data_IF_226605637599
#
_entry.id   IF_226605637599
#
_cell.length_a   1.000
_cell.length_b   1.000
_cell.length_c   1.000
_cell.angle_alpha   90.00
_cell.angle_beta   90.00
_cell.angle_gamma   90.00
#
_symmetry.space_group_name_H-M   'P 1'
#
loop_
_entity.id
_entity.type
_entity.pdbx_description
1 polymer ?
#
# COMPACT_ATOMS: atom_id res chain seq x y z
N UNK A 1 -4.57 -6.17 -17.14
CA UNK A 1 -4.17 -7.33 -16.99
C UNK A 1 -3.37 -8.28 -15.70
N UNK A 2 -2.19 -7.64 -15.35
CA UNK A 2 -1.69 -7.68 -14.00
C UNK A 2 -2.40 -7.58 -12.86
N UNK A 3 -2.44 -6.44 -13.26
CA UNK A 3 -3.07 -5.83 -11.58
C UNK A 3 -4.58 -6.09 -11.98
N UNK A 4 -5.32 -6.94 -12.75
CA UNK A 4 -6.63 -7.38 -12.77
C UNK A 4 -6.59 -8.97 -12.51
N UNK A 5 -5.36 -9.56 -12.48
CA UNK A 5 -5.19 -10.96 -12.07
C UNK A 5 -4.93 -10.98 -10.92
N UNK A 6 -4.05 -9.96 -10.16
CA UNK A 6 -4.24 -10.26 -9.02
C UNK A 6 -4.99 -9.72 -7.73
N UNK A 7 -5.57 -8.27 -8.56
CA UNK A 7 -7.04 -8.18 -8.01
C UNK A 7 -8.01 -9.22 -7.27
N UNK A 8 -8.52 -9.89 -8.56
CA UNK A 8 -9.41 -11.19 -8.52
C UNK A 8 -8.60 -11.99 -7.51
N UNK A 9 -7.58 -12.16 -7.47
CA UNK A 9 -7.24 -13.17 -6.76
C UNK A 9 -7.41 -12.45 -5.67
N UNK A 10 -7.00 -11.65 -5.00
CA UNK A 10 -7.51 -10.77 -3.75
C UNK A 10 -8.81 -10.74 -3.31
N UNK A 11 -9.41 -10.60 -4.09
CA UNK A 11 -11.37 -10.28 -4.07
C UNK A 11 -11.75 -11.92 -4.04
N UNK A 12 -11.39 -12.64 -4.30
CA UNK A 12 -11.38 -14.27 -4.09
C UNK A 12 -11.61 -14.54 -2.49
N UNK A 13 -11.11 -14.17 -1.67
CA UNK A 13 -11.39 -13.81 0.12
C UNK A 13 -12.58 -12.88 0.43
N UNK A 14 -12.70 -11.97 -0.80
CA UNK A 14 -14.15 -10.87 -0.22
C UNK A 14 -13.72 -10.06 0.84
N UNK A 15 -12.59 -9.63 0.61
CA UNK A 15 -11.94 -8.78 1.83
C UNK A 15 -13.07 -7.51 1.98
N UNK A 16 -13.08 -7.24 2.86
CA UNK A 16 -13.88 -6.02 3.64
C UNK A 16 -12.91 -4.44 4.11
N UNK A 17 -11.92 -4.92 4.21
CA UNK A 17 -10.58 -3.77 3.89
C UNK A 17 -9.19 -4.04 3.35
N UNK A 18 -9.33 -3.24 2.35
CA UNK A 18 -8.15 -3.28 1.55
C UNK A 18 -6.94 -2.12 1.64
N UNK A 19 -5.61 -2.82 1.67
CA UNK A 19 -4.78 -2.15 1.70
C UNK A 19 -3.99 -1.67 0.54
N UNK A 20 -3.46 -0.67 -0.30
CA UNK A 20 -2.99 -0.35 -1.03
C UNK A 20 -1.21 0.61 -0.92
N UNK A 21 -0.41 -0.16 -0.61
CA UNK A 21 0.60 0.75 -0.14
C UNK A 21 1.58 1.70 -0.99
N UNK A 22 1.09 1.83 -2.29
CA UNK A 22 1.96 2.39 -2.96
C UNK A 22 0.90 2.58 -4.69
N UNK A 23 -0.01 3.38 -4.02
CA UNK A 23 -1.47 3.91 -5.50
C UNK A 23 -0.84 4.56 -7.37
N UNK A 24 0.25 5.14 -6.66
CA UNK A 24 0.58 5.93 -7.97
C UNK A 24 -0.56 6.20 -8.51
N UNK A 25 -0.64 6.28 -9.79
CA UNK A 25 -2.07 6.60 -10.63
C UNK A 25 -3.10 5.90 -10.83
N UNK A 26 -3.32 4.74 -9.98
CA UNK A 26 -5.05 4.28 -8.99
C UNK A 26 -4.96 3.03 -10.18
N UNK A 27 -4.07 2.04 -10.82
CA UNK A 27 -4.26 0.70 -11.41
C UNK A 27 -4.97 0.10 -10.82
N UNK A 28 -4.59 0.12 -9.67
CA UNK A 28 -5.40 -1.28 -8.85
C UNK A 28 -6.25 -0.51 -8.39
N UNK A 29 -6.44 0.38 -7.88
CA UNK A 29 -8.02 1.17 -7.88
C UNK A 29 -9.07 1.05 -9.12
N UNK A 30 -8.67 0.89 -10.47
CA UNK A 30 -9.47 0.55 -11.42
C UNK A 30 -9.52 -0.62 -11.44
N UNK A 31 -8.66 -1.65 -11.30
CA UNK A 31 -9.22 -3.05 -11.37
C UNK A 31 -9.76 -3.21 -10.22
N UNK A 32 -9.58 -3.04 -9.21
CA UNK A 32 -10.84 -3.17 -8.17
C UNK A 32 -12.34 -2.60 -8.62
N UNK A 33 -12.35 -1.76 -9.35
CA UNK A 33 -13.49 -1.38 -9.59
C UNK A 33 -14.20 -2.26 -11.16
N UNK A 34 -13.23 -2.66 -11.74
CA UNK A 34 -13.40 -3.58 -13.00
C UNK A 34 -14.11 -5.09 -12.20
N UNK A 35 -13.55 -5.37 -11.03
CA UNK A 35 -13.30 -6.75 -10.99
C UNK A 35 -14.67 -7.08 -9.42
N UNK A 36 -15.43 -5.92 -8.97
CA UNK A 36 -15.99 -6.16 -7.83
C UNK A 36 -16.62 -5.10 -8.10
N UNK A 37 -18.21 -5.32 -7.88
CA UNK A 37 -19.72 -4.75 -8.28
C UNK A 37 -19.94 -4.11 -6.83
N UNK A 38 -19.10 -4.17 -5.99
CA UNK A 38 -19.49 -3.87 -3.81
C UNK A 38 -18.75 -2.86 -4.11
N UNK A 39 -18.95 -1.28 -4.02
CA UNK A 39 -18.53 0.19 -3.55
C UNK A 39 -18.16 -0.01 -2.33
N UNK A 40 -18.66 -0.86 -1.31
CA UNK A 40 -18.80 -0.67 0.20
C UNK A 40 -17.41 -0.88 0.75
N UNK A 41 -16.49 -1.65 -0.32
CA UNK A 41 -15.09 -1.66 0.79
C UNK A 41 -13.95 -0.70 1.48
N UNK A 42 -13.50 -0.86 2.22
CA UNK A 42 -12.83 -0.23 3.02
C UNK A 42 -11.49 0.26 2.00
N UNK A 43 -11.29 1.08 1.17
CA UNK A 43 -10.20 1.03 0.88
C UNK A 43 -8.71 2.55 1.40
N UNK A 44 -7.60 1.65 1.91
CA UNK A 44 -6.57 2.67 2.18
C UNK A 44 -5.68 2.21 1.20
N UNK A 45 -5.52 3.71 0.69
CA UNK A 45 -4.08 4.04 -0.33
C UNK A 45 -3.06 4.88 0.32
N UNK A 46 -1.80 4.92 -0.13
CA UNK A 46 -0.66 5.69 0.58
C UNK A 46 0.29 5.66 -0.76
N UNK A 47 0.77 7.08 -1.25
CA UNK A 47 1.43 7.47 -2.06
C UNK A 47 2.21 8.59 -1.65
N UNK A 48 3.73 8.54 -2.10
CA UNK A 48 3.95 9.82 -1.61
C UNK A 48 4.29 10.73 -2.39
N UNK A 49 3.59 10.91 -3.89
CA UNK A 49 4.25 12.01 -4.36
C UNK A 49 2.34 12.53 -4.76
N UNK A 50 2.01 13.63 -4.29
CA UNK A 50 0.79 14.50 -3.78
C UNK A 50 -0.26 14.46 -5.25
N UNK A 51 0.90 14.58 -6.21
CA UNK A 51 -0.41 15.10 -7.57
C UNK A 51 -0.71 13.25 -7.97
N UNK A 52 0.28 12.56 -7.49
CA UNK A 52 -0.68 11.08 -7.76
C UNK A 52 -1.32 10.70 -6.64
N UNK A 53 -1.05 10.75 -5.61
CA UNK A 53 -2.38 10.78 -4.25
C UNK A 53 -3.56 11.53 -4.93
N UNK A 54 -3.44 12.76 -5.41
CA UNK A 54 -4.80 13.44 -6.13
C UNK A 54 -5.84 12.95 -7.26
N UNK A 55 -5.00 11.98 -7.73
CA UNK A 55 -5.23 10.97 -9.15
C UNK A 55 -5.99 10.01 -8.74
N UNK A 56 -5.68 9.40 -7.54
CA UNK A 56 -5.85 8.55 -6.97
C UNK A 56 -7.30 8.84 -6.32
N UNK A 57 -7.37 9.36 -5.48
CA UNK A 57 -8.49 9.92 -4.60
C UNK A 57 -9.72 10.63 -5.49
N UNK A 58 -9.43 11.33 -7.25
CA UNK A 58 -10.05 11.42 -7.97
C UNK A 58 -10.86 10.43 -8.50
N UNK A 59 -10.24 9.03 -8.76
CA UNK A 59 -10.23 8.38 -9.32
C UNK A 59 -11.31 7.25 -8.37
N UNK A 60 -10.72 7.15 -7.31
CA UNK A 60 -11.48 6.69 -6.09
C UNK A 60 -13.29 7.18 -6.07
N UNK A 61 -13.33 8.50 -5.74
CA UNK A 61 -14.89 8.91 -6.44
C UNK A 61 -15.46 9.01 -7.69
N UNK A 62 -14.57 9.42 -8.34
CA UNK A 62 -15.72 9.63 -9.92
C UNK A 62 -16.05 7.76 -10.23
N UNK A 63 -15.51 6.61 -9.45
CA UNK A 63 -15.65 4.99 -9.78
C UNK A 63 -16.28 5.03 -8.35
N UNK A 64 -17.24 5.69 -8.11
CA UNK A 64 -18.17 5.75 -6.77
C UNK A 64 -17.88 5.03 -5.77
N UNK A 65 -16.62 4.49 -5.28
CA UNK A 65 -16.31 4.38 -3.87
C UNK A 65 -16.54 5.24 -3.03
N UNK A 66 -17.57 4.87 -1.90
CA UNK A 66 -17.69 5.50 -0.55
C UNK A 66 -16.68 5.68 0.19
N UNK A 67 -15.83 4.66 0.58
CA UNK A 67 -15.41 4.20 1.81
C UNK A 67 -13.91 3.95 1.76
N UNK A 68 -13.29 5.50 1.36
CA UNK A 68 -11.67 5.20 1.49
C UNK A 68 -11.01 6.13 1.67
N UNK A 69 -9.27 5.86 2.33
CA UNK A 69 -8.90 7.16 2.27
C UNK A 69 -7.39 7.24 1.47
N UNK A 70 -6.87 8.40 1.04
CA UNK A 70 -5.80 8.40 0.29
C UNK A 70 -4.88 9.17 1.31
N UNK A 71 -3.62 8.60 1.46
CA UNK A 71 -2.48 9.42 2.06
C UNK A 71 -1.73 9.75 1.56
N UNK A 72 -1.47 10.88 1.40
CA UNK A 72 0.07 11.59 0.88
C UNK A 72 1.47 11.73 1.42
N UNK A 73 1.30 10.11 1.71
CA UNK A 73 2.48 10.31 2.59
C UNK A 73 3.69 8.79 1.94
N UNK A 74 4.59 8.71 3.54
CA UNK A 74 5.26 7.75 3.08
C UNK A 74 4.88 6.50 3.90
N UNK A 75 4.50 5.47 3.21
CA UNK A 75 4.00 4.08 3.76
C UNK A 75 4.73 3.20 5.13
N UNK A 76 6.39 3.43 4.88
CA UNK A 76 6.94 2.89 5.18
C UNK A 76 6.72 3.53 7.09
N UNK A 77 7.23 4.88 6.76
CA UNK A 77 7.12 6.07 7.94
C UNK A 77 5.51 5.81 8.77
N UNK A 78 4.99 5.94 8.14
CA UNK A 78 3.39 5.94 8.85
C UNK A 78 3.19 4.23 9.39
N UNK A 79 3.61 3.00 8.97
CA UNK A 79 3.62 2.01 9.23
C UNK A 79 4.39 1.77 10.36
N UNK A 80 5.99 2.12 10.37
CA UNK A 80 6.82 2.41 11.96
C UNK A 80 5.81 2.79 13.29
N UNK A 81 5.13 4.07 12.29
CA UNK A 81 4.47 5.28 13.55
C UNK A 81 3.30 4.30 14.33
N UNK A 82 2.60 3.44 13.23
CA UNK A 82 1.30 2.91 13.77
C UNK A 82 1.64 1.40 14.07
N UNK A 83 3.02 0.87 13.82
CA UNK A 83 3.00 -0.72 14.16
C UNK A 83 2.43 -1.47 15.63
N UNK A 84 2.35 -0.26 16.75
CA UNK A 84 2.09 -1.06 18.01
C UNK A 84 0.35 -0.28 18.25
N UNK A 85 -0.27 0.20 16.81
CA UNK A 85 -1.86 0.68 16.97
C UNK A 85 -2.46 -1.06 17.03
N UNK A 86 -2.97 -1.44 18.22
CA UNK A 86 -3.54 -3.16 18.16
C UNK A 86 -5.10 -2.75 17.27
N UNK A 87 -5.37 -2.00 16.83
CA UNK A 87 -6.63 -1.37 15.81
C UNK A 87 -6.43 -1.73 14.26
N UNK A 88 -5.15 -1.31 13.75
CA UNK A 88 -5.40 -1.48 12.18
C UNK A 88 -5.06 -2.25 11.68
N UNK A 89 -6.28 -3.21 11.23
CA UNK A 89 -6.03 -4.58 10.50
C UNK A 89 -6.79 -4.49 8.95
N UNK A 90 -5.83 -4.90 8.32
CA UNK A 90 -6.87 -5.35 6.50
C UNK A 90 -6.72 -6.71 6.35
N UNK A 91 -7.73 -7.01 5.73
CA UNK A 91 -8.25 -8.15 5.12
C UNK A 91 -7.25 -8.63 3.89
N UNK A 92 -7.20 -7.62 3.27
CA UNK A 92 -6.52 -7.67 1.97
C UNK A 92 -5.24 -6.75 1.67
N UNK A 93 -4.30 -6.73 0.90
CA UNK A 93 -3.46 -6.13 0.40
C UNK A 93 -3.25 -6.09 -0.95
N UNK A 94 -2.97 -5.15 -1.55
CA UNK A 94 -2.94 -5.22 -2.54
C UNK A 94 -1.90 -3.88 -3.41
N UNK A 95 -1.08 -4.34 -4.32
CA UNK A 95 0.07 -3.09 -4.77
C UNK A 95 0.96 -3.63 -5.88
N UNK A 96 1.59 -2.97 -6.06
CA UNK A 96 3.05 -3.31 -6.87
C UNK A 96 3.82 -2.07 -6.28
N UNK A 97 4.67 -2.23 -5.57
CA UNK A 97 5.24 -1.16 -4.30
C UNK A 97 7.23 -1.12 -5.30
N UNK A 98 7.39 0.27 -5.50
CA UNK A 98 9.02 0.60 -6.32
C UNK A 98 10.07 -0.43 -5.79
N UNK A 99 10.56 -0.87 -7.47
CA UNK A 99 11.79 -1.59 -7.39
C UNK A 99 13.14 -0.43 -7.15
N UNK A 100 13.19 0.09 -6.18
CA UNK A 100 14.59 0.84 -5.94
C UNK A 100 15.30 0.24 -5.13
N UNK A 101 16.74 -0.39 -5.35
CA UNK A 101 17.49 -0.55 -4.72
C UNK A 101 17.77 0.67 -3.53
N UNK A 102 17.91 -0.07 -2.67
CA UNK A 102 17.99 0.94 -0.75
C UNK A 102 19.04 1.97 -1.25
N UNK A 103 20.11 1.88 -1.70
CA UNK A 103 21.20 2.94 -2.41
C UNK A 103 20.92 4.10 -3.08
N UNK A 104 19.78 3.87 -3.61
CA UNK A 104 19.35 5.14 -4.56
C UNK A 104 18.45 5.64 -4.02
N UNK A 105 17.28 5.35 -2.48
CA UNK A 105 16.73 5.97 -1.96
C UNK A 105 17.17 7.32 -1.30
N UNK A 106 16.46 7.95 -1.23
CA UNK A 106 16.55 9.24 -0.07
C UNK A 106 17.24 9.03 1.14
N UNK A 107 17.65 9.89 2.09
CA UNK A 107 17.87 9.52 3.24
C UNK A 107 16.66 9.15 3.99
N UNK A 108 15.69 10.09 3.57
CA UNK A 108 14.11 9.83 5.08
C UNK A 108 13.80 8.31 4.91
N UNK A 109 13.82 8.25 3.47
CA UNK A 109 12.66 7.03 2.98
C UNK A 109 14.17 5.61 3.34
N UNK A 110 15.54 5.76 3.08
CA UNK A 110 16.37 4.68 3.74
C UNK A 110 16.11 4.54 5.58
N UNK A 111 15.72 5.43 5.85
CA UNK A 111 15.69 5.55 7.53
C UNK A 111 14.39 4.41 7.75
N UNK A 112 13.53 4.94 7.17
CA UNK A 112 11.81 4.48 7.50
C UNK A 112 12.36 3.32 7.08
N UNK A 113 12.40 2.40 5.77
CA UNK A 113 13.25 1.13 5.19
C UNK A 113 13.54 0.54 5.97
N UNK A 114 14.77 0.92 6.77
CA UNK A 114 15.54 0.36 8.28
C UNK A 114 14.65 -0.08 8.84
N UNK A 115 14.27 1.21 9.49
CA UNK A 115 13.55 1.33 10.91
C UNK A 115 12.22 -0.34 10.98
N UNK A 116 11.38 -0.17 9.89
CA UNK A 116 10.86 -1.29 9.38
C UNK A 116 11.49 -2.58 9.43
N UNK A 117 12.19 -2.95 9.09
CA UNK A 117 13.15 -4.20 9.19
C UNK A 117 13.77 -4.75 10.86
N UNK A 118 14.08 -3.42 11.64
CA UNK A 118 14.40 -3.56 13.18
C UNK A 118 13.81 -3.57 14.60
N UNK A 119 12.25 -3.04 13.53
CA UNK A 119 10.99 -3.35 14.22
C UNK A 119 10.27 -4.33 14.24
N UNK A 120 10.65 -5.60 13.24
CA UNK A 120 10.16 -7.00 12.96
C UNK A 120 11.29 -7.48 13.04
N UNK A 121 12.42 -7.50 13.71
CA UNK A 121 13.25 -8.14 14.37
C UNK A 121 14.08 -8.72 12.93
N UNK A 122 13.82 -8.41 11.83
CA UNK A 122 14.61 -8.71 10.58
C UNK A 122 16.25 -7.96 10.54
N UNK A 123 16.96 -9.21 9.61
CA UNK A 123 18.39 -8.60 9.49
C UNK A 123 17.87 -7.46 7.85
N UNK A 124 18.32 -6.37 8.20
CA UNK A 124 18.82 -5.16 7.06
C UNK A 124 19.79 -5.58 6.09
N UNK A 125 20.12 -5.16 5.44
CA UNK A 125 21.43 -5.01 5.08
C UNK A 125 21.38 -4.23 3.42
N UNK A 126 22.34 -3.45 3.31
CA UNK A 126 22.30 -2.22 2.17
C UNK A 126 21.98 -2.92 0.50
N UNK A 127 22.02 -4.11 0.48
CA UNK A 127 21.52 -4.71 -1.21
C UNK A 127 20.09 -4.79 -0.99
N UNK A 128 19.60 -4.91 0.24
CA UNK A 128 17.82 -5.01 0.32
C UNK A 128 17.34 -3.62 -0.68
N UNK A 129 16.32 -4.28 -1.59
CA UNK A 129 15.27 -3.41 -2.50
C UNK A 129 14.31 -3.00 -1.93
N UNK A 130 13.82 -1.84 -2.20
CA UNK A 130 12.70 -1.07 -1.32
C UNK A 130 11.74 -2.27 -1.20
N UNK A 131 10.99 -2.69 -1.97
CA UNK A 131 10.01 -3.33 -2.10
C UNK A 131 9.49 -4.66 -1.08
N UNK A 132 11.12 -5.01 -0.71
CA UNK A 132 11.41 -5.94 0.35
C UNK A 132 10.33 -5.47 1.54
N UNK A 133 10.66 -4.42 2.05
CA UNK A 133 10.52 -2.97 3.05
C UNK A 133 8.61 -2.87 3.06
N UNK A 134 8.26 -2.63 1.65
CA UNK A 134 7.17 -2.75 1.81
C UNK A 134 6.43 -4.03 1.76
N UNK A 135 6.55 -4.99 1.77
CA UNK A 135 5.94 -6.24 1.34
C UNK A 135 5.87 -6.82 3.21
N UNK A 136 7.07 -6.87 3.70
CA UNK A 136 6.86 -6.99 5.18
C UNK A 136 6.37 -6.16 6.39
N UNK A 137 6.53 -4.91 5.99
CA UNK A 137 5.47 -3.67 6.57
C UNK A 137 4.29 -3.84 6.35
N UNK A 138 3.60 -4.21 5.16
CA UNK A 138 2.03 -4.83 5.11
C UNK A 138 1.32 -5.65 5.29
N UNK A 139 2.70 -6.72 5.20
CA UNK A 139 2.26 -7.91 6.43
C UNK A 139 2.08 -7.95 7.52
N UNK A 140 2.05 -6.81 8.56
CA UNK A 140 2.23 -6.84 9.78
C UNK A 140 1.00 -6.24 10.01
N UNK A 141 0.11 -5.72 9.21
CA UNK A 141 -1.10 -4.89 9.39
C UNK A 141 -2.34 -5.94 8.74
N UNK A 142 -2.22 -7.00 7.99
CA UNK A 142 -3.21 -8.51 7.63
C UNK A 142 -3.91 -9.28 8.87
#
# INVERSE_FOLDING_TARGET
>A
YLADYITKWVLGINPSSILEPSCGDGRFIQALFNNNSEKEKNITCFELIDSEADKSKYLLKSLGFNNFSVYSSDFLRWSVDNFKADQIEFEGIIGNPPFIRYQYLNEEFQESAKNVFDLLNFKFTKHTNSWVSFLISSLSFL
#
